data_IF_711953206615
#
_entry.id   IF_711953206615
#
_cell.length_a   1.000
_cell.length_b   1.000
_cell.length_c   1.000
_cell.angle_alpha   90.00
_cell.angle_beta   90.00
_cell.angle_gamma   90.00
#
_symmetry.space_group_name_H-M   'P 1'
#
loop_
_entity.id
_entity.type
_entity.pdbx_description
1 polymer ?
#
# COMPACT_ATOMS: atom_id res chain seq x y z
N UNK A 1 -3.06 -27.95 -0.24
CA UNK A 1 -4.06 -26.47 -0.12
C UNK A 1 -2.80 -25.52 -0.57
N UNK A 2 -2.38 -24.62 -1.74
CA UNK A 2 -1.80 -23.74 -2.11
C UNK A 2 -2.09 -22.51 -1.21
N UNK A 3 -1.29 -22.15 0.13
CA UNK A 3 -1.63 -21.48 0.55
C UNK A 3 -1.04 -19.79 -0.27
N UNK A 4 -2.54 -19.47 -1.26
CA UNK A 4 -2.71 -18.13 -1.74
C UNK A 4 -2.20 -17.06 -0.63
N UNK A 5 -1.07 -16.87 -0.31
CA UNK A 5 -0.80 -15.54 0.15
C UNK A 5 -1.50 -14.53 -0.49
N UNK A 6 -2.47 -13.95 0.04
CA UNK A 6 -2.69 -12.74 -0.53
C UNK A 6 -2.01 -11.90 -0.94
N UNK A 7 -1.73 -11.72 -2.55
CA UNK A 7 -1.25 -10.65 -3.29
C UNK A 7 -1.36 -9.15 -2.16
N UNK A 8 -0.53 -9.00 -1.19
CA UNK A 8 -0.41 -7.27 -1.25
C UNK A 8 1.13 -6.73 -1.38
N UNK A 9 0.46 -5.75 -1.58
CA UNK A 9 1.94 -4.62 -1.83
C UNK A 9 1.48 -3.62 -0.19
N UNK A 10 2.90 -3.57 0.43
CA UNK A 10 3.12 -2.97 0.92
C UNK A 10 4.23 -1.34 1.36
N UNK A 11 3.75 -0.27 1.97
CA UNK A 11 4.55 1.28 1.58
C UNK A 11 4.69 1.11 3.28
N UNK A 12 6.25 0.63 3.49
CA UNK A 12 6.85 0.81 5.22
C UNK A 12 6.97 2.09 5.54
N UNK A 13 6.79 2.10 6.49
CA UNK A 13 7.00 3.09 7.55
C UNK A 13 8.06 4.40 6.94
N UNK A 14 9.22 4.06 6.80
CA UNK A 14 10.54 4.41 6.39
C UNK A 14 10.50 4.79 5.22
N UNK A 15 9.59 4.55 4.34
CA UNK A 15 9.28 4.83 2.49
C UNK A 15 8.50 5.48 2.68
N UNK A 16 9.14 7.11 1.92
CA UNK A 16 8.69 8.07 1.15
C UNK A 16 8.32 8.16 0.13
N UNK A 17 6.40 8.18 -0.70
CA UNK A 17 6.69 7.97 -2.32
C UNK A 17 6.36 9.71 -2.57
N UNK A 18 6.77 9.88 -3.01
CA UNK A 18 6.64 11.22 -4.09
C UNK A 18 5.91 11.07 -5.46
N UNK A 19 4.80 11.14 -6.13
CA UNK A 19 4.51 10.95 -7.20
C UNK A 19 3.17 10.42 -6.88
N UNK A 20 2.84 9.34 -8.15
CA UNK A 20 1.72 8.90 -8.67
C UNK A 20 1.58 7.09 -8.33
N UNK A 21 0.98 6.59 -7.65
CA UNK A 21 1.17 5.28 -7.31
C UNK A 21 0.04 4.73 -7.45
N UNK A 22 -0.13 3.70 -8.22
CA UNK A 22 -1.00 2.68 -9.09
C UNK A 22 -1.17 1.53 -8.70
N UNK A 23 -1.81 0.57 -8.07
CA UNK A 23 -2.26 -1.00 -7.80
C UNK A 23 -3.22 -1.38 -7.84
N UNK A 24 -2.97 -2.84 -8.71
CA UNK A 24 -4.36 -3.31 -8.78
C UNK A 24 -4.34 -4.69 -7.16
N UNK A 25 -5.42 -4.54 -6.46
CA UNK A 25 -5.55 -5.70 -5.50
C UNK A 25 -5.17 -4.58 -4.16
N UNK A 26 -4.59 -5.21 -3.24
CA UNK A 26 -4.67 -4.64 -1.63
C UNK A 26 -3.16 -3.76 -1.59
N UNK A 27 -3.47 -2.66 -1.10
CA UNK A 27 -2.15 -1.80 -0.98
C UNK A 27 -2.07 -1.29 0.46
N UNK A 28 -1.21 -1.90 1.53
CA UNK A 28 -0.99 -1.63 2.69
C UNK A 28 -0.35 -0.43 3.45
N UNK A 29 -0.28 0.70 3.09
CA UNK A 29 0.25 2.20 3.26
C UNK A 29 0.85 2.33 4.91
N UNK A 30 1.54 2.20 5.43
CA UNK A 30 2.50 2.44 6.95
C UNK A 30 3.05 3.59 6.49
N UNK A 31 4.00 3.57 5.59
CA UNK A 31 4.87 5.14 5.41
C UNK A 31 3.97 6.45 4.36
N UNK A 32 4.44 7.00 3.88
CA UNK A 32 4.17 8.45 3.74
C UNK A 32 3.82 8.87 1.87
N UNK A 33 2.75 9.01 1.45
CA UNK A 33 2.59 8.94 -0.04
C UNK A 33 2.16 10.86 -0.40
N UNK A 34 2.86 11.37 -0.69
CA UNK A 34 2.74 12.35 -1.54
C UNK A 34 2.41 12.64 -2.83
N UNK A 35 1.19 12.76 -3.27
CA UNK A 35 0.65 13.02 -4.85
C UNK A 35 -0.77 12.18 -4.99
N UNK A 36 -0.56 11.26 -5.83
CA UNK A 36 -2.23 10.52 -6.21
C UNK A 36 -1.96 9.11 -5.75
N UNK A 37 -2.75 8.76 -5.21
CA UNK A 37 -2.71 7.35 -4.88
C UNK A 37 -4.39 6.83 -5.93
N UNK A 38 -4.12 5.51 -6.52
CA UNK A 38 -4.89 5.16 -7.51
C UNK A 38 -4.93 3.37 -6.84
N UNK A 39 -6.42 3.08 -6.37
CA UNK A 39 -6.05 1.71 -6.39
C UNK A 39 -7.61 1.56 -5.93
N UNK A 40 -7.65 -0.39 -6.01
CA UNK A 40 -9.38 -0.25 -5.26
C UNK A 40 -9.71 -0.74 -4.40
N UNK A 41 -8.21 -1.38 -3.29
CA UNK A 41 -8.55 -1.57 -2.09
C UNK A 41 -7.09 -0.78 -0.96
N UNK A 42 -7.26 -0.14 -0.70
CA UNK A 42 -6.27 0.60 -0.05
C UNK A 42 -6.28 0.87 1.56
N UNK A 43 -5.67 0.12 2.59
CA UNK A 43 -5.42 0.23 3.84
C UNK A 43 -4.64 0.97 4.59
N UNK A 44 -4.76 2.11 4.84
CA UNK A 44 -4.05 3.08 6.01
C UNK A 44 -3.66 2.52 7.08
N UNK A 45 -2.27 2.24 7.40
CA UNK A 45 -2.21 1.68 8.63
C UNK A 45 -1.68 2.62 9.63
N UNK A 46 -2.16 3.57 10.64
CA UNK A 46 -1.60 3.97 11.35
C UNK A 46 -0.67 3.06 12.53
N UNK A 47 0.49 3.28 12.71
CA UNK A 47 1.13 2.95 14.23
C UNK A 47 0.43 3.81 15.06
N UNK A 48 -0.41 2.91 15.94
CA UNK A 48 -0.76 3.00 17.00
C UNK A 48 -0.30 3.73 18.43
#
# INVERSE_FOLDING_TARGET
>A
MKNKSKDFSVIDKELTVDGTVSTNGRLIIKGVVKGTLIGENVVIAEEG
#
